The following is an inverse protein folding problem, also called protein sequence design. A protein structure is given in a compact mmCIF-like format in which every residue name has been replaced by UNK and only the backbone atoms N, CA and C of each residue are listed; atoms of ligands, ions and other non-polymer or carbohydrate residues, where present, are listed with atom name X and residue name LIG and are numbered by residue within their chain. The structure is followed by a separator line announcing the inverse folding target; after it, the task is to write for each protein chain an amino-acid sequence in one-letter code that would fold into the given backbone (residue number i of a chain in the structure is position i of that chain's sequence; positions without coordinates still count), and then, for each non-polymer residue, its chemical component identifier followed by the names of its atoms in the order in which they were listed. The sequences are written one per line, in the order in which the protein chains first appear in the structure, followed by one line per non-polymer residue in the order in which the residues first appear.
data_IF_206279497965
#
_entry.id   IF_206279497965
#
_cell.length_a   1.000
_cell.length_b   1.000
_cell.length_c   1.000
_cell.angle_alpha   90.00
_cell.angle_beta   90.00
_cell.angle_gamma   90.00
#
_symmetry.space_group_name_H-M   'P 1'
#
loop_
_entity.id
_entity.type
_entity.pdbx_description
1 polymer ?
#
# COMPACT_ATOMS: atom_id res chain seq x y z
N UNK A 1 -13.38 -4.02 9.89
CA UNK A 1 -12.97 -3.18 8.67
C UNK A 1 -11.33 -3.49 8.00
N UNK A 2 -11.08 -4.38 7.05
CA UNK A 2 -10.01 -4.56 6.61
C UNK A 2 -9.12 -3.64 6.16
N UNK A 3 -7.71 -4.08 6.84
CA UNK A 3 -6.33 -3.07 6.91
C UNK A 3 -6.29 -2.64 5.35
N UNK A 4 -5.74 -1.48 4.96
CA UNK A 4 -5.51 -1.59 3.28
C UNK A 4 -3.91 -1.48 3.43
N UNK A 5 -3.32 -2.08 2.53
CA UNK A 5 -2.04 -2.03 2.06
C UNK A 5 -1.25 -0.97 2.32
N UNK A 6 -2.55 0.33 1.48
CA UNK A 6 -1.90 1.71 1.82
C UNK A 6 -2.13 2.69 3.00
N UNK A 7 -2.35 1.71 4.00
CA UNK A 7 -1.85 2.58 5.19
C UNK A 7 -0.97 2.14 5.83
N UNK A 8 -0.88 2.98 7.27
CA UNK A 8 0.47 3.45 8.01
C UNK A 8 0.23 3.26 9.06
N UNK A 9 1.26 2.81 9.84
CA UNK A 9 1.72 2.46 11.07
C UNK A 9 1.79 3.94 12.10
N UNK A 10 1.09 4.21 12.80
CA UNK A 10 1.14 5.05 13.91
C UNK A 10 1.22 5.16 14.81
N UNK A 11 2.02 5.91 16.14
CA UNK A 11 2.22 6.06 17.08
C UNK A 11 1.50 7.48 17.96
N UNK A 12 0.68 7.62 18.33
CA UNK A 12 0.39 9.38 19.08
C UNK A 12 0.87 9.67 20.02
N UNK A 13 1.43 9.07 20.68
CA UNK A 13 2.11 9.09 22.18
C UNK A 13 2.75 10.47 22.04
N UNK A 14 2.99 10.91 20.94
CA UNK A 14 3.93 12.17 21.06
C UNK A 14 2.84 12.92 19.69
N UNK A 15 1.84 12.66 19.38
CA UNK A 15 0.77 13.79 18.49
C UNK A 15 0.55 15.06 19.23
N UNK A 16 -0.09 15.77 18.24
CA UNK A 16 -0.27 16.95 19.08
C UNK A 16 -2.04 17.07 19.30
N UNK A 17 -2.65 15.88 19.18
CA UNK A 17 -3.99 15.86 19.70
C UNK A 17 -4.26 15.03 21.17
N UNK A 18 -4.64 14.95 21.45
CA UNK A 18 -5.28 13.96 23.15
C UNK A 18 -6.54 13.48 22.83
N UNK A 19 -6.21 12.15 23.12
CA UNK A 19 -7.57 11.41 23.32
C UNK A 19 -8.32 11.40 24.46
N UNK A 20 -9.02 12.02 24.78
CA UNK A 20 -9.68 11.89 26.12
C UNK A 20 -11.03 11.57 25.64
N UNK A 21 -11.61 10.08 26.53
CA UNK A 21 -12.52 9.58 26.35
C UNK A 21 -13.43 10.18 27.55
N UNK A 22 -13.47 11.17 28.29
CA UNK A 22 -14.05 12.08 29.38
C UNK A 22 -14.76 13.17 28.23
N UNK A 23 -16.06 13.34 28.60
CA UNK A 23 -16.86 14.33 27.34
C UNK A 23 -16.48 14.23 26.01
N UNK A 24 -16.54 12.78 25.74
CA UNK A 24 -16.40 12.52 24.12
C UNK A 24 -17.15 13.25 23.15
N UNK A 25 -18.17 13.94 22.96
CA UNK A 25 -18.49 14.83 22.56
C UNK A 25 -18.18 15.83 22.11
N UNK A 26 -17.76 16.87 23.09
CA UNK A 26 -17.34 17.70 23.33
C UNK A 26 -15.44 18.05 22.45
N UNK A 27 -15.06 16.82 23.12
CA UNK A 27 -13.87 16.76 22.94
C UNK A 27 -13.39 16.32 21.04
N UNK A 28 -14.26 15.38 20.89
CA UNK A 28 -14.30 15.29 19.32
C UNK A 28 -14.96 16.44 18.48
N UNK A 29 -15.91 17.12 18.84
CA UNK A 29 -15.90 18.55 18.21
C UNK A 29 -14.87 19.10 17.93
N UNK A 30 -14.70 19.57 19.61
CA UNK A 30 -13.12 19.90 19.10
C UNK A 30 -11.92 19.59 17.96
N UNK A 31 -11.59 18.45 18.22
CA UNK A 31 -10.72 17.90 17.37
C UNK A 31 -11.29 18.17 15.90
N UNK A 32 -12.99 17.60 15.36
CA UNK A 32 -13.47 18.23 14.42
C UNK A 32 -13.11 19.39 13.93
N UNK A 33 -12.96 21.13 14.54
CA UNK A 33 -13.38 22.13 14.53
C UNK A 33 -11.49 22.31 14.01
N UNK A 34 -10.78 21.83 14.59
CA UNK A 34 -9.62 21.72 14.32
C UNK A 34 -8.75 21.29 13.04
N UNK A 35 -9.59 20.17 12.62
CA UNK A 35 -8.98 19.46 11.13
C UNK A 35 -10.07 19.82 10.46
N UNK A 36 -10.85 20.66 10.45
CA UNK A 36 -12.02 21.46 9.95
C UNK A 36 -11.49 22.82 9.12
N UNK A 37 -10.46 23.21 10.19
CA UNK A 37 -9.37 24.36 9.86
C UNK A 37 -8.41 24.55 8.40
N UNK A 38 -7.87 23.35 8.92
CA UNK A 38 -6.90 22.57 8.34
C UNK A 38 -6.75 22.46 6.71
N UNK A 39 -8.61 21.85 6.61
CA UNK A 39 -9.13 21.71 5.25
C UNK A 39 -9.26 22.44 4.47
N UNK A 40 -9.62 23.88 5.27
CA UNK A 40 -9.97 25.19 4.62
C UNK A 40 -8.51 25.89 4.22
N UNK A 41 -7.46 25.33 4.04
CA UNK A 41 -6.20 25.68 3.64
C UNK A 41 -5.98 25.21 2.30
N UNK A 42 -7.06 24.18 2.01
CA UNK A 42 -7.21 23.46 0.79
C UNK A 42 -8.21 23.40 -0.45
N UNK A 43 -8.33 23.84 -1.66
CA UNK A 43 -9.77 23.89 -2.05
C UNK A 43 -9.25 22.33 -2.92
N UNK A 44 -8.80 21.32 -2.52
CA UNK A 44 -8.35 20.31 -2.93
C UNK A 44 -9.14 19.22 -2.38
N UNK A 45 -8.64 19.45 -0.96
CA UNK A 45 -9.46 18.77 0.41
C UNK A 45 -11.50 18.41 -0.61
N UNK A 46 -11.96 17.33 -0.23
CA UNK A 46 -13.90 17.18 -0.61
C UNK A 46 -13.86 17.58 0.38
N UNK A 47 -15.04 17.97 0.89
CA UNK A 47 -16.34 17.96 1.80
C UNK A 47 -16.90 16.46 2.27
N UNK A 48 -16.41 16.35 3.55
CA UNK A 48 -17.14 15.22 4.28
C UNK A 48 -17.77 15.58 5.44
N UNK A 49 -18.06 14.55 5.93
CA UNK A 49 -18.31 14.58 7.61
C UNK A 49 -17.29 13.86 8.06
N UNK A 50 -17.01 13.51 9.50
CA UNK A 50 -16.09 13.15 10.65
C UNK A 50 -16.78 12.73 11.06
N UNK A 51 -16.41 11.23 11.34
CA UNK A 51 -17.27 10.45 12.18
C UNK A 51 -16.38 9.99 13.20
N UNK A 52 -16.19 10.39 14.39
CA UNK A 52 -15.70 9.63 15.53
C UNK A 52 -16.43 8.63 16.55
N UNK A 53 -15.49 7.65 16.80
CA UNK A 53 -15.81 6.50 17.25
C UNK A 53 -14.76 5.78 18.13
N UNK A 54 -15.78 5.16 19.50
CA UNK A 54 -14.97 4.12 20.11
C UNK A 54 -15.67 2.79 20.06
N UNK A 55 -14.82 1.44 20.11
CA UNK A 55 -15.30 0.22 19.84
C UNK A 55 -14.41 -0.65 20.68
N UNK A 56 -14.66 -1.75 20.81
CA UNK A 56 -13.80 -2.97 21.57
C UNK A 56 -13.65 -4.36 20.46
N UNK A 57 -12.46 -4.99 19.85
CA UNK A 57 -12.42 -5.77 19.12
C UNK A 57 -11.93 -6.63 19.70
N UNK A 58 -11.87 -8.18 20.40
CA UNK A 58 -11.34 -8.92 20.60
C UNK A 58 -10.60 -8.47 22.12
N UNK A 59 -11.23 -7.89 22.62
CA UNK A 59 -10.70 -7.44 24.29
C UNK A 59 -9.79 -6.08 24.27
N UNK A 60 -9.73 -5.40 23.38
CA UNK A 60 -8.96 -4.00 23.53
C UNK A 60 -10.30 -3.15 22.84
N UNK A 61 -9.65 -1.71 23.39
CA UNK A 61 -10.62 -1.14 22.99
C UNK A 61 -9.80 0.39 22.59
N UNK A 62 -10.78 0.60 21.27
CA UNK A 62 -10.04 1.49 20.08
C UNK A 62 -10.75 2.97 19.84
N UNK A 63 -9.94 3.54 19.38
CA UNK A 63 -10.66 4.97 19.24
C UNK A 63 -10.20 5.40 17.81
N UNK A 64 -11.34 6.04 17.07
CA UNK A 64 -11.13 5.84 15.43
C UNK A 64 -11.86 7.37 15.23
N UNK A 65 -11.19 7.75 14.18
CA UNK A 65 -11.91 8.76 12.81
C UNK A 65 -12.13 8.56 11.62
N UNK A 66 -13.23 8.63 11.37
CA UNK A 66 -13.30 8.20 9.83
C UNK A 66 -13.61 9.46 9.18
N UNK A 67 -13.04 10.04 7.59
CA UNK A 67 -13.53 11.37 6.67
C UNK A 67 -14.42 10.57 6.02
N UNK A 68 -15.61 10.77 5.81
CA UNK A 68 -16.61 10.01 4.95
C UNK A 68 -16.58 11.13 3.90
N UNK A 69 -16.51 11.02 2.44
CA UNK A 69 -16.62 12.34 1.61
C UNK A 69 -17.79 11.95 1.48
N UNK A 70 -18.52 12.94 0.56
CA UNK A 70 -19.93 13.23 -0.33
C UNK A 70 -18.86 13.06 -1.73
N UNK A 71 -20.45 12.20 -2.10
CA UNK A 71 -20.77 12.11 -3.70
C UNK A 71 -21.68 13.00 -4.14
N UNK A 72 -21.74 13.35 -5.49
CA UNK A 72 -22.80 14.09 -6.07
C UNK A 72 -23.71 13.10 -6.40
N UNK A 73 -25.18 13.17 -6.05
CA UNK A 73 -25.87 11.96 -6.65
C UNK A 73 -27.25 13.16 -7.36
N UNK A 74 -26.99 12.75 -8.57
CA UNK A 74 -28.40 13.40 -9.59
C UNK A 74 -29.48 12.52 -9.66
N UNK A 75 -30.47 13.15 -9.38
CA UNK A 75 -32.03 12.20 -9.35
C UNK A 75 -32.99 13.18 -9.90
N UNK A 76 -34.09 12.70 -10.52
CA UNK A 76 -35.53 13.65 -10.88
C UNK A 76 -36.19 13.18 -9.67
N UNK A 77 -36.84 14.17 -9.26
CA UNK A 77 -37.94 14.44 -8.52
C UNK A 77 -39.06 14.17 -9.02
N UNK A 78 -40.15 12.66 -8.72
CA UNK A 78 -41.10 12.05 -9.58
C UNK A 78 -42.23 13.10 -9.73
N UNK A 79 -42.57 13.75 -10.88
CA UNK A 79 -43.43 14.76 -11.15
C UNK A 79 -42.82 16.08 -11.66
N UNK A 80 -41.56 15.96 -11.48
CA UNK A 80 -40.80 17.26 -12.15
C UNK A 80 -39.73 16.97 -12.96
N UNK A 81 -39.28 18.13 -14.05
CA UNK A 81 -38.82 18.18 -14.87
C UNK A 81 -37.31 18.68 -14.32
N UNK A 82 -37.22 19.01 -13.02
CA UNK A 82 -36.06 19.42 -12.66
C UNK A 82 -34.93 18.39 -11.99
N UNK A 83 -33.91 18.58 -12.01
CA UNK A 83 -33.19 17.63 -11.55
C UNK A 83 -32.18 18.05 -10.32
N UNK A 84 -32.61 17.41 -9.54
CA UNK A 84 -31.98 17.93 -7.89
C UNK A 84 -30.92 16.84 -7.63
N UNK A 85 -29.95 17.99 -7.20
CA UNK A 85 -28.58 17.30 -6.91
C UNK A 85 -28.69 16.80 -5.01
N UNK A 86 -28.23 16.14 -4.59
CA UNK A 86 -28.24 15.40 -3.27
C UNK A 86 -26.44 14.91 -2.84
N UNK A 87 -26.17 15.54 -2.18
CA UNK A 87 -24.92 14.85 -1.60
C UNK A 87 -25.34 13.96 -0.90
N UNK A 88 -24.66 12.71 -1.12
CA UNK A 88 -24.67 11.15 -0.57
C UNK A 88 -23.22 10.82 0.44
N UNK A 89 -23.37 10.66 1.11
CA UNK A 89 -22.08 10.25 1.98
C UNK A 89 -21.82 8.74 1.40
N UNK A 90 -19.84 8.72 0.84
CA UNK A 90 -19.95 7.53 0.25
C UNK A 90 -19.81 6.30 1.52
N UNK A 91 -20.11 4.89 1.00
CA UNK A 91 -19.74 3.79 2.02
C UNK A 91 -17.87 3.78 1.87
N UNK A 92 -17.17 4.49 1.11
CA UNK A 92 -15.41 4.42 0.99
C UNK A 92 -14.72 5.41 1.72
N UNK A 93 -14.27 4.60 3.05
CA UNK A 93 -13.58 5.59 3.85
C UNK A 93 -12.01 5.69 3.43
N UNK A 94 -11.63 6.44 2.93
CA UNK A 94 -10.02 7.20 2.09
C UNK A 94 -9.28 7.69 2.81
N UNK A 95 -9.62 8.07 4.44
CA UNK A 95 -9.05 9.25 4.92
C UNK A 95 -9.73 8.79 6.55
N UNK A 96 -8.67 7.48 7.44
CA UNK A 96 -9.18 7.45 8.70
C UNK A 96 -7.94 7.44 9.46
N UNK A 97 -8.15 7.12 10.85
CA UNK A 97 -7.26 6.65 11.92
C UNK A 97 -7.93 5.74 12.56
N UNK A 98 -7.18 4.67 13.23
CA UNK A 98 -7.42 4.27 14.44
C UNK A 98 -6.26 3.36 15.34
N UNK A 99 -6.63 4.09 16.29
CA UNK A 99 -5.57 3.64 17.61
C UNK A 99 -6.28 2.85 18.73
N UNK A 100 -5.94 2.07 19.05
CA UNK A 100 -5.61 1.20 20.31
C UNK A 100 -5.61 2.36 21.46
N UNK A 101 -6.45 2.32 22.58
CA UNK A 101 -6.11 3.86 23.54
C UNK A 101 -5.52 3.36 24.50
N UNK A 102 -5.01 2.70 24.77
CA UNK A 102 -4.19 2.10 26.02
C UNK A 102 -2.74 2.14 25.47
N UNK A 103 -2.45 1.88 24.54
CA UNK A 103 -0.98 2.45 23.95
C UNK A 103 -0.78 2.93 23.02
N UNK A 104 -2.09 3.83 22.29
CA UNK A 104 -2.14 5.22 21.39
C UNK A 104 -1.47 4.69 20.07
N UNK A 105 -1.11 3.35 19.68
CA UNK A 105 -0.92 2.78 18.37
C UNK A 105 -1.78 1.98 17.48
N UNK A 106 -1.60 2.67 16.34
CA UNK A 106 -2.76 1.72 15.61
C UNK A 106 -2.16 2.13 13.92
N UNK A 107 -3.14 2.61 13.23
CA UNK A 107 -2.99 2.41 11.92
C UNK A 107 -3.87 4.07 11.11
N UNK A 108 -3.28 4.50 10.34
CA UNK A 108 -3.65 5.81 9.69
C UNK A 108 -3.55 5.39 7.90
N UNK A 109 -5.06 5.55 7.49
CA UNK A 109 -4.73 5.51 6.29
C UNK A 109 -5.26 7.38 5.55
N UNK A 110 -4.21 7.72 4.54
CA UNK A 110 -4.40 9.40 4.04
C UNK A 110 -3.87 9.43 3.15
N UNK A 111 -4.40 11.03 2.14
CA UNK A 111 -3.95 10.99 0.99
C UNK A 111 -3.39 12.32 1.14
N UNK A 112 -2.44 12.17 0.18
CA UNK A 112 -2.02 13.82 0.10
C UNK A 112 -2.72 14.76 -1.09
N UNK A 113 -3.03 16.03 -0.58
CA UNK A 113 -3.43 16.94 -1.22
C UNK A 113 -2.43 18.51 -1.08
N UNK A 114 -3.23 19.12 -2.57
CA UNK A 114 -2.36 20.43 -2.46
C UNK A 114 -2.73 21.32 -1.52
N UNK A 115 -2.40 21.84 -0.59
CA UNK A 115 -2.52 23.18 -0.09
C UNK A 115 -2.51 24.97 -0.72
N UNK A 116 -3.45 25.63 -0.27
CA UNK A 116 -3.15 27.05 -0.57
C UNK A 116 -1.59 27.43 -1.19
N UNK A 117 -0.64 27.05 -0.04
CA UNK A 117 0.44 27.13 -0.35
C UNK A 117 1.07 26.49 -2.03
N UNK A 118 0.30 25.84 -2.47
CA UNK A 118 1.02 25.02 -3.26
C UNK A 118 1.90 23.69 -3.08
N UNK A 119 1.85 23.62 -2.18
CA UNK A 119 2.54 22.19 -1.59
C UNK A 119 1.87 21.03 -1.20
N UNK A 120 2.54 19.91 -1.72
CA UNK A 120 1.47 18.47 -1.27
C UNK A 120 2.39 17.93 -0.15
N UNK A 121 1.06 18.14 0.55
CA UNK A 121 1.12 17.55 2.14
C UNK A 121 0.34 16.40 2.04
N UNK A 122 0.53 15.34 3.28
CA UNK A 122 -0.29 14.74 4.17
C UNK A 122 -0.80 15.51 5.23
N UNK A 123 -2.14 16.08 4.90
CA UNK A 123 -2.58 17.12 5.80
C UNK A 123 -2.44 16.54 7.34
N UNK A 124 -3.51 15.23 7.20
CA UNK A 124 -3.74 14.26 8.61
C UNK A 124 -2.01 13.97 9.02
N UNK A 125 -1.02 13.48 8.91
CA UNK A 125 -0.43 13.29 9.82
C UNK A 125 0.72 14.46 9.94
N UNK A 126 0.81 15.37 8.95
CA UNK A 126 1.57 16.62 8.92
C UNK A 126 1.05 17.47 9.54
N UNK A 127 -0.13 17.55 9.57
CA UNK A 127 -0.56 19.36 10.31
C UNK A 127 -1.42 18.81 10.86
N UNK A 128 -2.46 17.84 11.53
CA UNK A 128 -3.18 17.45 12.23
C UNK A 128 -2.58 17.03 13.52
N UNK A 129 -2.03 15.37 13.24
CA UNK A 129 -1.51 14.72 14.28
C UNK A 129 -0.49 15.42 14.51
N UNK A 130 0.21 15.97 13.39
CA UNK A 130 1.74 16.37 13.71
C UNK A 130 2.74 15.43 14.16
N UNK A 131 2.64 13.86 13.34
CA UNK A 131 3.31 13.12 13.64
C UNK A 131 4.03 12.37 12.54
N UNK A 132 5.30 12.29 12.39
CA UNK A 132 6.29 10.98 11.50
C UNK A 132 5.29 9.35 11.45
N UNK A 133 5.09 9.44 9.96
CA UNK A 133 4.45 7.92 9.58
C UNK A 133 5.41 7.18 8.56
N UNK A 134 5.40 5.92 9.39
CA UNK A 134 6.47 4.78 8.53
C UNK A 134 6.07 4.48 7.36
N UNK A 135 6.43 3.66 6.54
CA UNK A 135 5.72 3.35 5.18
C UNK A 135 4.82 2.47 5.50
N UNK A 136 3.56 2.63 4.34
CA UNK A 136 2.95 1.74 4.07
C UNK A 136 3.29 0.20 3.51
N UNK A 137 2.75 -1.02 4.02
CA UNK A 137 3.41 -2.24 3.39
C UNK A 137 3.40 -2.28 1.49
N UNK A 138 2.02 -1.56 0.95
CA UNK A 138 2.41 -1.15 -0.53
C UNK A 138 4.04 -0.87 -0.82
N UNK A 139 4.58 0.62 -0.13
CA UNK A 139 5.20 0.96 -0.57
C UNK A 139 7.06 0.07 -0.48
N UNK A 140 6.65 -0.37 1.03
CA UNK A 140 7.33 -1.21 1.17
C UNK A 140 7.58 -2.30 0.58
N UNK A 141 6.82 -3.07 0.44
CA UNK A 141 6.90 -3.69 -0.92
C UNK A 141 7.46 -3.60 -2.70
N UNK A 142 7.13 -2.42 -3.16
CA UNK A 142 7.49 -1.76 -3.92
C UNK A 142 8.91 -1.39 -4.08
N UNK A 143 9.64 -0.78 -2.35
CA UNK A 143 10.92 -0.45 -2.72
C UNK A 143 11.59 -2.28 -2.59
N UNK A 144 11.16 -3.00 -2.25
CA UNK A 144 11.63 -4.08 -1.60
C UNK A 144 11.68 -4.83 -3.19
N UNK A 145 10.88 -5.16 -4.05
CA UNK A 145 11.05 -5.37 -4.91
C UNK A 145 11.97 -4.58 -6.15
N UNK A 146 11.91 -3.27 -5.68
CA UNK A 146 12.99 -2.38 -6.98
C UNK A 146 14.46 -2.63 -6.33
N UNK A 147 14.65 -3.17 -5.17
CA UNK A 147 15.71 -3.61 -4.78
C UNK A 147 16.17 -4.97 -5.29
N UNK A 148 15.36 -5.96 -5.07
CA UNK A 148 15.52 -7.23 -5.99
C UNK A 148 15.59 -6.56 -7.32
N UNK A 149 15.27 -6.06 -8.30
CA UNK A 149 15.68 -5.93 -9.55
C UNK A 149 16.85 -5.26 -10.02
N UNK A 150 17.47 -3.89 -8.68
CA UNK A 150 18.59 -3.78 -8.90
C UNK A 150 19.70 -4.98 -8.65
N UNK A 151 19.52 -5.61 -7.38
CA UNK A 151 20.70 -6.17 -6.69
C UNK A 151 21.02 -8.09 -7.96
N UNK A 152 19.52 -8.24 -8.95
CA UNK A 152 19.74 -8.90 -9.73
C UNK A 152 19.70 -9.03 -11.19
N UNK A 153 20.32 -7.46 -12.33
CA UNK A 153 19.93 -6.68 -12.84
C UNK A 153 21.64 -7.82 -13.41
N UNK A 154 22.32 -8.28 -13.26
CA UNK A 154 23.58 -9.24 -13.57
C UNK A 154 23.44 -10.59 -13.92
N UNK A 155 22.15 -10.96 -13.57
CA UNK A 155 22.08 -12.23 -13.29
C UNK A 155 21.47 -12.92 -14.53
N UNK A 156 21.65 -14.08 -14.54
CA UNK A 156 20.85 -14.65 -15.85
C UNK A 156 19.13 -14.36 -15.61
N UNK A 157 18.95 -14.80 -17.00
CA UNK A 157 17.30 -14.44 -17.50
C UNK A 157 16.33 -15.72 -15.96
N UNK A 158 16.94 -17.33 -16.00
CA UNK A 158 16.88 -18.47 -15.16
C UNK A 158 16.55 -17.69 -14.13
N UNK A 159 17.64 -17.58 -13.42
CA UNK A 159 17.73 -17.46 -12.05
C UNK A 159 17.01 -15.78 -11.43
N UNK A 160 16.60 -15.13 -12.65
CA UNK A 160 15.13 -13.55 -12.08
C UNK A 160 14.36 -14.37 -11.70
N UNK A 161 13.81 -15.01 -12.88
CA UNK A 161 12.47 -15.81 -12.43
C UNK A 161 12.41 -16.89 -11.63
N UNK A 162 13.61 -17.46 -11.33
CA UNK A 162 13.62 -18.82 -9.92
C UNK A 162 13.33 -17.33 -8.70
N UNK A 163 13.72 -16.22 -8.69
CA UNK A 163 14.05 -15.22 -7.61
C UNK A 163 11.64 -15.02 -7.62
N UNK A 164 11.23 -14.82 -8.51
CA UNK A 164 10.08 -14.32 -8.82
C UNK A 164 9.41 -15.15 -8.19
N UNK A 165 9.67 -16.36 -8.53
CA UNK A 165 9.06 -17.75 -7.94
C UNK A 165 8.94 -17.96 -6.79
N UNK A 166 10.35 -17.60 -5.82
CA UNK A 166 10.05 -17.81 -4.79
C UNK A 166 9.67 -16.45 -4.08
N UNK A 167 9.29 -15.65 -4.19
CA UNK A 167 8.88 -14.48 -3.52
C UNK A 167 7.30 -14.53 -3.44
N UNK A 168 6.65 -15.06 -4.84
CA UNK A 168 5.18 -15.75 -5.24
C UNK A 168 4.89 -16.78 -3.84
N UNK A 169 5.86 -17.48 -3.97
CA UNK A 169 5.93 -18.72 -2.70
C UNK A 169 5.45 -18.08 -1.55
N UNK A 170 6.28 -17.46 -0.86
CA UNK A 170 6.31 -16.54 0.30
C UNK A 170 5.07 -15.89 0.50
N UNK A 171 4.79 -15.17 -0.65
CA UNK A 171 3.21 -14.41 -0.65
C UNK A 171 2.22 -15.32 -0.51
N UNK A 172 2.23 -16.81 -1.17
CA UNK A 172 1.30 -17.76 -0.76
C UNK A 172 0.98 -18.66 0.63
N UNK A 173 2.38 -18.97 1.54
CA UNK A 173 2.57 -18.96 2.43
C UNK A 173 1.82 -18.51 3.53
N UNK A 174 1.88 -16.83 3.55
CA UNK A 174 1.00 -16.19 4.60
C UNK A 174 0.55 -14.82 4.36
N UNK A 175 1.19 -14.80 3.07
CA UNK A 175 1.21 -12.51 2.67
C UNK A 175 1.93 -11.96 2.99
N UNK A 176 3.26 -12.66 4.14
CA UNK A 176 4.21 -11.86 4.73
C UNK A 176 5.03 -12.05 4.21
N UNK A 177 6.20 -10.89 4.26
CA UNK A 177 7.39 -10.33 3.77
C UNK A 177 8.39 -9.86 4.94
N UNK A 178 9.01 -10.48 4.94
CA UNK A 178 10.14 -9.91 6.12
C UNK A 178 11.56 -9.85 5.41
N UNK A 179 11.84 -8.48 5.73
CA UNK A 179 13.34 -7.99 4.85
C UNK A 179 14.63 -9.25 5.01
N UNK A 180 14.73 -9.17 6.75
CA UNK A 180 16.16 -9.87 6.47
C UNK A 180 15.56 -11.88 6.07
N UNK A 181 14.15 -12.09 5.83
CA UNK A 181 14.51 -13.28 5.70
C UNK A 181 14.29 -13.10 3.84
N UNK A 182 13.67 -12.28 3.62
CA UNK A 182 13.71 -12.16 1.94
C UNK A 182 15.38 -11.81 1.36
N UNK A 183 16.00 -11.29 2.40
CA UNK A 183 17.86 -11.49 2.38
C UNK A 183 18.26 -12.73 2.19
N UNK A 184 17.84 -13.24 2.81
CA UNK A 184 18.42 -14.56 3.19
C UNK A 184 18.07 -15.68 2.68
N UNK A 185 17.22 -15.79 1.88
CA UNK A 185 16.06 -16.92 1.01
C UNK A 185 16.20 -16.27 -0.48
N UNK A 186 16.56 -14.71 -0.96
CA UNK A 186 16.65 -14.93 -2.28
C UNK A 186 18.32 -14.50 -2.22
N UNK A 187 18.77 -14.25 -1.86
CA UNK A 187 19.99 -14.33 -2.12
C UNK A 187 21.43 -15.47 -1.45
N UNK A 188 20.77 -15.85 -0.93
CA UNK A 188 21.54 -16.84 0.28
C UNK A 188 22.92 -16.40 -0.19
N UNK A 189 24.00 -17.64 -0.88
CA UNK A 189 25.95 -17.19 -0.82
C UNK A 189 25.57 -16.16 -1.79
N UNK A 190 24.70 -15.71 -2.70
CA UNK A 190 25.08 -14.15 -3.31
C UNK A 190 25.65 -13.02 -2.52
N UNK A 191 26.63 -12.91 -2.09
CA UNK A 191 27.18 -12.18 -1.32
C UNK A 191 26.98 -10.74 -2.08
N UNK A 192 27.14 -10.77 -3.21
CA UNK A 192 27.06 -9.08 -4.00
C UNK A 192 25.54 -8.40 -4.11
N UNK A 193 25.46 -9.42 -4.57
CA UNK A 193 23.45 -9.15 -4.77
C UNK A 193 22.80 -8.58 -3.47
N UNK A 194 23.22 -9.69 -2.18
CA UNK A 194 22.60 -9.44 -0.77
C UNK A 194 22.99 -8.25 -0.09
N UNK A 195 24.56 -7.62 -0.75
CA UNK A 195 24.75 -6.57 -0.16
C UNK A 195 24.10 -5.51 -0.84
N UNK A 196 23.82 -5.53 -1.87
CA UNK A 196 23.09 -4.11 -2.53
C UNK A 196 21.57 -4.21 -2.47
N UNK A 197 20.66 -5.45 -1.81
CA UNK A 197 19.74 -5.76 -1.49
C UNK A 197 19.27 -4.51 0.10
N UNK A 198 20.61 -5.24 0.96
CA UNK A 198 20.22 -4.48 2.01
C UNK A 198 20.62 -3.72 2.20
N UNK A 199 21.82 -2.62 1.66
CA UNK A 199 22.19 -1.53 1.48
C UNK A 199 20.91 -0.61 0.81
N UNK A 200 20.15 -0.99 -0.35
CA UNK A 200 18.77 -0.50 -0.55
C UNK A 200 17.77 -0.40 0.11
N UNK A 201 17.96 -1.37 0.95
CA UNK A 201 16.82 -1.58 1.95
C UNK A 201 16.92 -0.62 3.49
N UNK A 202 18.17 -0.99 3.50
CA UNK A 202 19.08 0.19 4.89
C UNK A 202 18.42 1.88 4.36
N UNK A 203 18.74 2.19 3.19
CA UNK A 203 18.62 3.75 2.86
C UNK A 203 16.89 4.21 2.49
N UNK A 204 16.14 3.13 3.08
CA UNK A 204 14.77 3.42 3.42
C UNK A 204 14.38 2.64 4.76
N UNK A 205 14.95 2.88 5.96
CA UNK A 205 14.95 2.43 7.30
C UNK A 205 13.73 0.90 6.92
N UNK A 206 13.93 0.35 6.12
CA UNK A 206 13.44 -1.41 5.97
C UNK A 206 14.01 -2.42 6.72
N UNK A 207 15.20 -2.00 6.67
CA UNK A 207 16.41 -3.60 7.10
C UNK A 207 15.68 -4.46 8.25
N UNK A 208 14.61 -4.38 8.89
CA UNK A 208 14.41 -5.17 9.98
C UNK A 208 12.82 -5.13 9.45
N UNK A 209 12.08 -4.15 9.17
CA UNK A 209 10.78 -4.15 8.81
C UNK A 209 9.86 -5.79 8.52
N UNK A 210 9.06 -5.78 8.64
CA UNK A 210 7.96 -6.86 8.03
C UNK A 210 6.65 -6.52 7.90
N UNK A 211 6.08 -7.16 6.62
CA UNK A 211 4.89 -6.19 6.45
C UNK A 211 4.18 -7.41 5.97
N UNK A 212 2.65 -7.11 5.58
CA UNK A 212 1.79 -8.01 5.29
C UNK A 212 1.70 -7.71 4.31
N UNK A 213 0.97 -7.75 2.81
CA UNK A 213 -0.02 -7.77 2.06
C UNK A 213 -1.36 -8.43 2.02
N UNK A 214 -2.27 -7.85 2.03
CA UNK A 214 -3.62 -7.97 2.33
C UNK A 214 -4.47 -8.24 0.84
N UNK A 215 -3.95 -7.33 -0.33
CA UNK A 215 -4.77 -7.37 -1.36
C UNK A 215 -3.84 -7.61 -2.48
N UNK A 216 -4.29 -8.79 -3.01
CA UNK A 216 -3.72 -9.47 -4.03
C UNK A 216 -3.45 -8.66 -5.22
N UNK A 217 -4.10 -7.85 -5.34
CA UNK A 217 -3.98 -6.47 -6.50
C UNK A 217 -2.52 -5.76 -6.19
N UNK A 218 -1.99 -5.53 -5.03
CA UNK A 218 -1.05 -5.10 -4.99
C UNK A 218 0.08 -5.78 -5.46
N UNK A 219 0.10 -7.67 -5.29
CA UNK A 219 1.10 -8.55 -5.80
C UNK A 219 0.89 -8.86 -7.30
N UNK A 220 -0.63 -8.20 -7.80
CA UNK A 220 -0.29 -9.16 -9.10
C UNK A 220 0.95 -8.91 -9.90
N UNK A 221 1.56 -8.33 -10.10
CA UNK A 221 2.88 -8.12 -10.69
C UNK A 221 3.33 -9.60 -10.53
N UNK A 222 3.70 -10.33 -9.51
CA UNK A 222 4.16 -11.45 -9.37
C UNK A 222 3.57 -12.78 -10.28
N UNK A 223 2.29 -12.06 -10.05
CA UNK A 223 1.48 -13.28 -10.73
C UNK A 223 2.29 -13.88 -12.21
N UNK A 224 2.28 -13.10 -12.96
CA UNK A 224 2.96 -13.05 -14.13
C UNK A 224 4.06 -12.32 -14.63
N UNK A 225 5.07 -12.91 -15.63
CA UNK A 225 6.18 -12.37 -15.79
C UNK A 225 6.32 -12.37 -16.86
N UNK A 226 6.91 -10.50 -17.73
CA UNK A 226 6.58 -10.14 -18.87
C UNK A 226 7.32 -10.28 -19.54
N UNK A 227 7.47 -11.05 -20.64
CA UNK A 227 9.14 -11.20 -21.59
C UNK A 227 8.94 -9.85 -22.57
N UNK A 228 10.28 -9.28 -22.69
CA UNK A 228 10.01 -8.37 -24.20
C UNK A 228 10.97 -8.96 -25.34
N UNK A 229 10.32 -9.01 -26.04
CA UNK A 229 11.67 -9.81 -26.89
C UNK A 229 11.20 -8.99 -28.63
N UNK A 230 12.33 -7.94 -28.75
CA UNK A 230 11.85 -7.06 -29.57
C UNK A 230 10.60 -6.41 -29.63
N UNK A 231 9.47 -6.69 -30.88
CA UNK A 231 8.44 -6.07 -30.43
C UNK A 231 7.71 -7.04 -29.82
N UNK A 232 7.60 -8.60 -29.35
CA UNK A 232 6.74 -9.00 -29.30
C UNK A 232 6.47 -9.30 -27.35
N UNK A 233 5.77 -8.89 -26.82
CA UNK A 233 5.94 -8.97 -25.64
C UNK A 233 4.46 -10.21 -25.04
N UNK A 234 5.53 -11.20 -23.98
CA UNK A 234 5.24 -12.31 -23.76
C UNK A 234 5.13 -12.43 -22.17
N UNK A 235 3.58 -13.03 -21.84
CA UNK A 235 3.16 -12.64 -20.21
C UNK A 235 3.08 -14.21 -19.57
N UNK A 236 4.17 -14.77 -19.00
CA UNK A 236 4.13 -15.81 -18.53
C UNK A 236 3.85 -15.76 -17.36
N UNK A 237 2.35 -16.99 -16.44
CA UNK A 237 2.54 -17.34 -15.17
C UNK A 237 3.24 -17.57 -14.60
N UNK A 238 4.03 -17.12 -13.25
CA UNK A 238 4.71 -17.51 -12.65
C UNK A 238 4.99 -18.70 -12.20
N UNK A 239 3.69 -19.54 -12.14
CA UNK A 239 3.36 -21.21 -11.90
C UNK A 239 4.41 -22.05 -13.53
N UNK A 240 4.10 -21.55 -14.43
CA UNK A 240 4.70 -21.86 -15.48
C UNK A 240 6.26 -21.68 -15.68
N UNK A 241 6.84 -20.41 -15.14
CA UNK A 241 8.08 -19.55 -15.32
C UNK A 241 9.34 -20.54 -15.41
N UNK A 242 9.32 -21.71 -14.47
CA UNK A 242 10.58 -22.59 -14.85
C UNK A 242 10.72 -23.32 -16.35
N UNK A 243 9.40 -23.24 -17.16
CA UNK A 243 9.65 -23.52 -18.49
C UNK A 243 10.18 -22.82 -19.66
N UNK A 244 10.35 -21.63 -19.28
CA UNK A 244 10.86 -20.77 -19.53
C UNK A 244 12.99 -20.77 -20.01
N UNK A 245 13.29 -20.96 -20.67
CA UNK A 245 14.88 -21.04 -20.76
C UNK A 245 15.31 -20.58 -22.05
N UNK A 246 16.67 -20.07 -21.39
CA UNK A 246 17.33 -18.94 -22.40
C UNK A 246 18.46 -19.97 -23.28
N UNK A 247 18.27 -19.91 -24.69
CA UNK A 247 18.93 -21.23 -25.37
C UNK A 247 20.17 -20.32 -26.22
N UNK A 248 21.33 -20.21 -25.77
CA UNK A 248 22.36 -19.53 -26.69
C UNK A 248 22.74 -20.61 -27.53
N UNK A 249 22.50 -19.24 -28.78
CA UNK A 249 23.08 -19.96 -30.40
C UNK A 249 24.03 -18.98 -30.98
N UNK A 250 25.27 -19.98 -32.01
CA UNK A 250 26.11 -18.88 -32.46
C UNK A 250 25.47 -18.03 -33.06
N UNK A 251 24.05 -17.64 -33.65
CA UNK A 251 23.88 -16.55 -34.31
C UNK A 251 23.39 -15.50 -33.62
N UNK A 252 23.08 -15.76 -31.88
CA UNK A 252 22.41 -15.24 -31.64
C UNK A 252 21.56 -15.68 -30.11
N UNK A 253 21.16 -14.87 -29.05
CA UNK A 253 20.38 -15.47 -28.26
C UNK A 253 19.13 -16.04 -28.23
N UNK A 254 18.78 -17.10 -28.40
CA UNK A 254 16.97 -17.68 -28.51
C UNK A 254 16.83 -17.91 -27.07
N UNK A 255 15.51 -17.43 -26.80
CA UNK A 255 14.10 -17.74 -25.99
C UNK A 255 13.62 -18.90 -26.37
N UNK A 256 13.08 -19.81 -25.47
CA UNK A 256 12.80 -21.28 -25.38
C UNK A 256 11.85 -21.16 -24.32
N UNK A 257 10.58 -21.33 -24.72
CA UNK A 257 8.91 -21.77 -24.04
C UNK A 257 9.01 -22.61 -24.05
N UNK A 258 9.14 -23.44 -23.26
CA UNK A 258 8.70 -25.39 -23.16
C UNK A 258 7.16 -25.02 -23.34
N UNK A 259 5.90 -25.87 -23.96
CA UNK A 259 5.07 -25.84 -23.68
C UNK A 259 4.51 -27.19 -23.75
N UNK A 260 4.29 -28.19 -23.06
CA UNK A 260 4.02 -29.46 -23.00
C UNK A 260 2.37 -29.57 -23.47
N UNK A 261 1.44 -28.86 -23.71
CA UNK A 261 0.57 -28.56 -23.76
C UNK A 261 -0.20 -27.70 -24.89
N UNK A 262 -0.13 -27.67 -26.23
CA UNK A 262 -0.56 -26.70 -26.93
C UNK A 262 -2.54 -26.82 -26.70
N UNK A 263 -3.11 -26.10 -26.70
CA UNK A 263 -4.39 -25.67 -26.91
C UNK A 263 -4.42 -24.15 -27.23
N UNK A 264 -4.39 -24.56 -28.93
CA UNK A 264 -4.46 -22.79 -29.45
C UNK A 264 -5.85 -23.07 -29.01
N UNK A 265 -6.53 -22.02 -28.61
CA UNK A 265 -7.93 -21.55 -28.16
C UNK A 265 -8.38 -20.70 -29.60
#
# INVERSE_FOLDING_TARGET
MTESDDAVKIDLNHAAITINLDNFEKNTAKLGEELYDICCDSVKIPDADLVFLTFTSEGTDYFGMLKMDYKPFYGHQKGSTEVVTKQVMTNTCKEAFIVNIDTLKGVLQQKKYEMLSGEKIFYLSEMFLKITTGLSSKKSFGYMMQAILKATKEKKLEDQLNIRLQLWNMYQDDGKFSIPTVSDQIFGDDTSGKTIFDDLMEKKDLSYESFEIKKEATVKKLEYQTIILDEIEIKVPISEILKVKEKYLPDGNQMVVDFEDRKLK
#
